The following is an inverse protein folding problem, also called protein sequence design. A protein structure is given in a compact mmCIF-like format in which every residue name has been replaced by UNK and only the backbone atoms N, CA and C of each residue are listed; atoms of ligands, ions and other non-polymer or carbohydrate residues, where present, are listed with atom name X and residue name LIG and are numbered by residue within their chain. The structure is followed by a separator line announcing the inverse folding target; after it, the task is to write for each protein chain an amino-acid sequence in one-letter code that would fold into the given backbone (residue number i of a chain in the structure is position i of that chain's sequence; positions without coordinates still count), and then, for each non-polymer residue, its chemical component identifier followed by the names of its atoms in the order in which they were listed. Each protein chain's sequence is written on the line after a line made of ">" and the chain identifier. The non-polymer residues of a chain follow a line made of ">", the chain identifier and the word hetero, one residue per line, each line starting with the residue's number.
data_IF_099519982430
#
_entry.id   IF_099519982430
#
_cell.length_a   1.000
_cell.length_b   1.000
_cell.length_c   1.000
_cell.angle_alpha   90.00
_cell.angle_beta   90.00
_cell.angle_gamma   90.00
#
_symmetry.space_group_name_H-M   'P 1'
#
loop_
_entity.id
_entity.type
_entity.pdbx_description
1 polymer ?
#
# COMPACT_ATOMS: atom_id res chain seq x y z
N UNK A 1 12.04 0.60 -3.00
CA UNK A 1 12.81 1.78 -3.79
C UNK A 1 12.70 2.46 -2.40
N UNK A 2 11.77 2.99 -2.16
CA UNK A 2 11.30 3.92 -0.89
C UNK A 2 12.92 4.06 0.41
N UNK A 3 12.65 2.79 0.62
CA UNK A 3 14.17 2.34 1.59
C UNK A 3 15.33 2.34 0.78
N UNK A 4 15.34 2.27 0.18
CA UNK A 4 16.86 2.99 -0.54
C UNK A 4 16.66 4.14 -1.25
N UNK A 5 16.12 5.33 -1.20
CA UNK A 5 16.08 5.79 -2.58
C UNK A 5 17.46 6.58 -1.90
N UNK A 6 17.34 7.33 -0.55
CA UNK A 6 18.49 8.16 -0.42
C UNK A 6 19.56 7.65 -0.93
N UNK A 7 20.07 6.67 -0.63
CA UNK A 7 21.66 6.14 -1.30
C UNK A 7 21.59 6.11 -2.69
N UNK A 8 20.42 5.54 -3.15
CA UNK A 8 20.75 5.60 -4.73
C UNK A 8 20.13 7.29 -5.08
N UNK A 9 19.92 8.02 -4.65
CA UNK A 9 19.90 9.75 -5.07
C UNK A 9 21.49 9.99 -5.15
N UNK A 10 22.09 9.62 -3.72
CA UNK A 10 23.04 9.88 -3.51
C UNK A 10 24.31 9.61 -4.94
N UNK A 11 24.11 8.60 -5.09
CA UNK A 11 24.81 7.63 -6.80
C UNK A 11 24.58 8.27 -7.69
N UNK A 12 23.58 8.76 -8.13
CA UNK A 12 23.13 9.36 -9.22
C UNK A 12 23.19 10.34 -9.53
N UNK A 13 22.98 11.43 -8.35
CA UNK A 13 23.74 12.87 -7.81
C UNK A 13 25.23 13.39 -8.02
N UNK A 14 26.00 12.14 -7.59
CA UNK A 14 27.66 12.22 -8.14
C UNK A 14 27.66 11.34 -9.46
N UNK A 15 26.59 11.14 -10.27
CA UNK A 15 26.90 10.87 -11.41
C UNK A 15 27.17 9.29 -11.73
N UNK A 16 27.19 8.45 -10.57
CA UNK A 16 27.50 7.21 -11.04
C UNK A 16 26.63 6.21 -11.72
N UNK A 17 26.95 4.76 -11.62
CA UNK A 17 25.68 3.87 -12.12
C UNK A 17 25.59 3.22 -10.79
N UNK A 18 24.11 3.07 -10.07
CA UNK A 18 23.39 1.85 -9.06
C UNK A 18 23.21 0.21 -9.98
N UNK A 19 23.56 -1.09 -9.79
CA UNK A 19 22.72 -2.04 -10.14
C UNK A 19 21.34 -2.06 -8.97
N UNK A 20 20.35 -2.14 -9.56
CA UNK A 20 19.12 -1.88 -8.46
C UNK A 20 18.47 -3.15 -8.89
N UNK A 21 18.03 -3.87 -7.48
CA UNK A 21 17.22 -5.25 -7.97
C UNK A 21 16.36 -5.04 -7.12
N UNK A 22 14.99 -5.01 -7.97
CA UNK A 22 13.68 -4.56 -7.20
C UNK A 22 12.64 -6.06 -7.60
N UNK A 23 11.99 -6.53 -6.39
CA UNK A 23 10.80 -7.61 -6.37
C UNK A 23 9.46 -6.98 -7.13
N UNK A 24 9.22 -7.76 -8.41
CA UNK A 24 8.23 -7.11 -9.00
C UNK A 24 7.31 -8.04 -8.96
N UNK A 25 7.59 -9.63 -8.80
CA UNK A 25 6.62 -10.53 -8.43
C UNK A 25 6.86 -11.58 -7.35
N UNK A 26 6.04 -12.00 -6.19
CA UNK A 26 5.87 -13.04 -4.82
C UNK A 26 5.05 -13.95 -5.59
N UNK A 27 5.58 -15.30 -5.43
CA UNK A 27 4.60 -16.25 -5.51
C UNK A 27 4.97 -17.38 -4.11
N UNK A 28 3.54 -17.51 -3.45
CA UNK A 28 3.36 -18.08 -2.18
C UNK A 28 3.92 -17.44 -1.18
N UNK A 29 4.79 -18.19 -0.15
CA UNK A 29 5.18 -17.15 1.02
C UNK A 29 5.88 -16.27 0.71
N UNK A 30 6.01 -14.91 -0.04
CA UNK A 30 7.40 -14.54 -0.29
C UNK A 30 7.51 -13.50 1.19
N UNK A 31 9.03 -13.27 1.45
CA UNK A 31 9.44 -12.55 2.79
C UNK A 31 9.16 -10.77 2.38
N UNK A 32 9.06 -10.18 0.88
CA UNK A 32 8.94 -9.06 1.05
C UNK A 32 8.08 -9.01 -0.29
N UNK A 33 7.59 -7.77 -0.28
CA UNK A 33 6.36 -7.91 -1.08
C UNK A 33 7.14 -6.52 -2.33
N UNK A 34 5.84 -6.74 -3.52
CA UNK A 34 6.41 -6.03 -4.88
C UNK A 34 6.71 -4.35 -4.27
N UNK A 35 8.21 -4.53 -4.93
CA UNK A 35 8.85 -2.70 -4.90
C UNK A 35 9.76 -2.67 -3.75
N UNK A 36 10.09 -4.12 -3.40
CA UNK A 36 11.46 -4.06 -2.28
C UNK A 36 12.49 -4.01 -2.84
N UNK A 37 13.75 -3.25 -2.66
CA UNK A 37 14.33 -3.08 -3.44
C UNK A 37 15.43 -3.07 -2.78
N UNK A 38 16.76 -3.93 -3.28
CA UNK A 38 18.60 -3.88 -3.29
C UNK A 38 18.89 -2.41 -4.29
N UNK A 39 20.14 -2.12 -3.87
CA UNK A 39 21.10 -0.93 -4.59
C UNK A 39 22.46 -1.88 -4.26
N UNK A 40 23.27 -2.00 -5.16
CA UNK A 40 25.13 -1.95 -5.07
C UNK A 40 25.36 -0.30 -6.07
N UNK A 41 25.92 -0.01 -5.10
CA UNK A 41 26.79 0.87 -5.72
C UNK A 41 28.34 0.70 -6.04
N UNK A 42 28.69 1.97 -7.00
CA UNK A 42 30.19 1.78 -7.58
C UNK A 42 30.75 1.05 -6.51
N UNK A 43 31.26 1.74 -5.13
CA UNK A 43 31.93 1.39 -4.65
C UNK A 43 31.75 -0.27 -3.73
N UNK A 44 30.52 -1.02 -4.28
CA UNK A 44 30.38 -1.96 -4.09
C UNK A 44 29.58 -2.22 -2.44
N UNK A 45 29.28 -1.09 -2.04
CA UNK A 45 27.99 -0.89 -1.02
C UNK A 45 27.09 -1.29 -1.04
N UNK A 46 26.02 -2.01 -0.28
CA UNK A 46 24.54 -2.63 -0.15
C UNK A 46 23.91 -1.21 0.23
N UNK A 47 22.55 -1.29 0.06
CA UNK A 47 21.62 -0.81 0.66
C UNK A 47 20.23 -1.41 0.61
N UNK A 48 19.09 -1.66 1.35
CA UNK A 48 17.98 -2.85 1.19
C UNK A 48 18.21 -4.10 1.33
N UNK A 49 16.92 -4.79 1.32
CA UNK A 49 16.81 -5.92 0.82
C UNK A 49 15.60 -6.49 0.51
N UNK A 50 16.28 -7.55 -0.53
CA UNK A 50 14.91 -8.19 -1.64
C UNK A 50 14.28 -9.49 -0.61
N UNK A 51 15.07 -9.79 -0.42
CA UNK A 51 14.34 -11.48 0.50
C UNK A 51 14.52 -11.72 1.73
N UNK A 52 15.34 -10.51 2.21
CA UNK A 52 15.61 -11.03 3.81
C UNK A 52 17.11 -12.06 3.92
N UNK A 53 17.99 -12.10 3.34
CA UNK A 53 19.18 -12.45 3.29
C UNK A 53 19.37 -13.56 2.21
N UNK A 54 17.96 -14.51 2.01
CA UNK A 54 18.33 -15.75 1.22
C UNK A 54 18.83 -15.25 -0.16
N UNK A 55 18.49 -14.30 -1.17
CA UNK A 55 18.97 -14.65 -2.78
C UNK A 55 20.09 -13.41 -2.66
N UNK A 56 19.78 -12.15 -1.70
CA UNK A 56 21.01 -11.20 -1.60
C UNK A 56 22.24 -11.44 -2.64
N UNK A 57 23.24 -12.04 -2.26
CA UNK A 57 24.55 -12.63 -2.49
C UNK A 57 24.27 -12.80 -4.50
N UNK A 58 23.25 -13.80 -4.70
CA UNK A 58 22.82 -13.67 -6.18
C UNK A 58 22.54 -12.19 -7.16
N UNK A 59 21.77 -11.84 -6.02
CA UNK A 59 21.57 -10.51 -6.60
C UNK A 59 22.37 -9.67 -6.54
N UNK A 60 23.44 -9.93 -5.55
CA UNK A 60 24.67 -8.80 -5.40
C UNK A 60 25.32 -9.18 -7.09
N UNK A 61 26.03 -10.53 -7.29
CA UNK A 61 26.45 -10.66 -8.30
C UNK A 61 26.20 -9.70 -9.92
N UNK A 62 24.54 -10.28 -9.85
CA UNK A 62 23.86 -10.05 -11.13
C UNK A 62 24.09 -8.56 -11.07
N UNK A 63 23.96 -7.84 -10.35
CA UNK A 63 24.00 -6.44 -10.19
C UNK A 63 25.18 -5.53 -10.72
N UNK A 64 26.33 -6.41 -10.38
CA UNK A 64 27.39 -6.02 -10.52
C UNK A 64 27.94 -6.35 -12.21
N UNK A 65 26.78 -7.32 -12.66
CA UNK A 65 27.27 -7.63 -13.72
C UNK A 65 25.96 -6.75 -14.85
N UNK A 66 24.96 -6.29 -14.41
CA UNK A 66 23.83 -5.82 -15.12
C UNK A 66 24.57 -4.11 -15.32
N UNK A 67 25.54 -3.69 -13.92
CA UNK A 67 25.85 -2.22 -14.15
C UNK A 67 27.36 -2.23 -15.33
N UNK A 68 27.64 -3.45 -15.66
CA UNK A 68 28.73 -3.76 -16.53
C UNK A 68 28.48 -3.87 -17.54
N UNK A 69 27.46 -4.20 -18.01
CA UNK A 69 27.08 -4.91 -19.35
C UNK A 69 26.20 -3.99 -19.76
N UNK A 70 25.21 -3.19 -19.08
CA UNK A 70 24.25 -2.15 -19.38
C UNK A 70 22.97 -2.66 -19.50
N UNK A 71 23.04 -4.13 -19.89
CA UNK A 71 21.33 -5.03 -20.30
C UNK A 71 20.77 -5.61 -18.78
N UNK A 72 19.22 -4.88 -18.47
CA UNK A 72 18.62 -5.39 -17.29
C UNK A 72 18.17 -6.74 -17.51
N UNK A 73 17.97 -7.65 -16.44
CA UNK A 73 17.59 -8.89 -16.46
C UNK A 73 16.50 -9.00 -15.54
N UNK A 74 15.76 -10.16 -15.77
CA UNK A 74 14.51 -10.45 -15.20
C UNK A 74 15.03 -11.57 -14.59
N UNK A 75 15.07 -12.20 -13.26
CA UNK A 75 15.60 -13.27 -12.64
C UNK A 75 14.72 -14.06 -11.30
N UNK A 76 14.40 -15.20 -12.11
CA UNK A 76 13.24 -15.98 -11.05
C UNK A 76 14.25 -16.82 -9.57
N UNK A 77 13.99 -16.20 -8.66
CA UNK A 77 14.43 -17.30 -7.20
C UNK A 77 13.56 -18.25 -6.72
N UNK A 78 13.70 -19.27 -6.47
CA UNK A 78 12.75 -19.91 -5.96
C UNK A 78 12.98 -21.42 -5.55
N UNK A 79 12.77 -22.23 -4.80
CA UNK A 79 12.60 -23.97 -4.82
C UNK A 79 12.34 -24.58 -5.71
N UNK A 80 13.26 -25.22 -6.23
CA UNK A 80 13.37 -25.96 -7.40
C UNK A 80 13.47 -25.59 -8.73
N UNK A 81 14.94 -25.49 -9.43
CA UNK A 81 15.64 -26.14 -10.55
C UNK A 81 16.89 -26.97 -9.99
N UNK A 82 16.80 -28.02 -11.10
CA UNK A 82 17.84 -29.46 -10.52
C UNK A 82 19.07 -29.21 -10.98
N UNK A 83 19.23 -27.78 -11.38
CA UNK A 83 20.48 -27.37 -11.61
C UNK A 83 21.43 -26.88 -10.21
N UNK A 84 22.42 -27.32 -9.68
CA UNK A 84 23.08 -27.65 -8.36
C UNK A 84 23.71 -26.25 -7.90
N UNK A 85 23.17 -24.75 -8.25
CA UNK A 85 23.72 -23.95 -7.71
C UNK A 85 22.33 -22.86 -7.58
N UNK A 86 21.35 -23.15 -7.31
CA UNK A 86 20.19 -22.68 -6.75
C UNK A 86 19.79 -22.10 -5.47
N UNK A 87 20.12 -21.16 -5.34
CA UNK A 87 20.12 -19.91 -4.05
C UNK A 87 18.39 -20.36 -4.01
N UNK A 88 17.98 -20.87 -2.87
CA UNK A 88 16.47 -21.50 -2.90
C UNK A 88 16.27 -20.22 -1.86
N UNK A 89 15.07 -19.36 -1.90
CA UNK A 89 14.58 -19.15 -0.40
C UNK A 89 13.53 -20.29 0.73
N UNK A 90 14.29 -19.94 2.05
CA UNK A 90 14.25 -21.05 2.74
C UNK A 90 12.90 -20.98 3.70
N UNK A 91 11.86 -20.19 2.89
CA UNK A 91 10.43 -20.10 3.20
C UNK A 91 9.37 -20.99 2.27
N UNK A 92 10.26 -21.44 1.12
CA UNK A 92 9.34 -22.32 0.47
C UNK A 92 9.10 -20.98 -0.62
N UNK A 93 8.76 -19.88 -1.10
CA UNK A 93 8.91 -19.16 -1.73
C UNK A 93 9.12 -18.67 -3.28
N UNK A 94 8.36 -18.47 -3.90
CA UNK A 94 8.87 -18.05 -5.16
C UNK A 94 9.52 -16.08 -5.44
N UNK A 95 10.71 -15.34 -6.05
CA UNK A 95 10.19 -14.52 -6.34
C UNK A 95 10.70 -13.75 -7.51
N UNK A 96 10.54 -13.23 -8.69
CA UNK A 96 10.76 -12.45 -9.65
C UNK A 96 11.84 -10.89 -9.71
N UNK A 97 12.57 -10.77 -9.85
CA UNK A 97 13.36 -9.84 -9.62
C UNK A 97 14.28 -9.23 -10.45
N UNK A 98 13.66 -7.94 -10.98
CA UNK A 98 14.26 -6.78 -12.02
C UNK A 98 15.27 -6.54 -11.85
N UNK A 99 16.78 -6.78 -12.25
CA UNK A 99 17.89 -5.90 -11.94
C UNK A 99 18.45 -5.11 -12.95
N UNK A 100 18.09 -4.16 -12.81
CA UNK A 100 18.79 -3.14 -13.83
C UNK A 100 19.79 -1.89 -13.35
N UNK A 101 20.52 -1.38 -14.35
CA UNK A 101 21.64 0.03 -14.07
C UNK A 101 20.68 1.24 -13.82
N UNK A 102 21.09 2.25 -13.12
CA UNK A 102 20.23 3.12 -12.87
C UNK A 102 21.15 4.12 -12.73
N UNK A 103 20.95 5.05 -13.76
CA UNK A 103 21.65 6.80 -14.14
C UNK A 103 21.31 7.41 -14.31
N UNK A 104 21.71 8.60 -14.40
CA UNK A 104 21.11 10.13 -14.66
C UNK A 104 20.59 9.59 -16.13
N UNK A 105 21.10 9.52 -17.23
CA UNK A 105 20.78 9.13 -18.69
C UNK A 105 20.09 7.85 -18.26
N UNK A 106 20.29 7.00 -17.79
CA UNK A 106 18.85 5.71 -17.91
C UNK A 106 17.65 6.10 -17.29
N UNK A 107 17.67 7.29 -15.93
CA UNK A 107 16.53 7.55 -15.53
C UNK A 107 16.67 9.36 -14.98
N UNK A 108 16.18 10.18 -15.99
CA UNK A 108 16.55 11.03 -15.69
C UNK A 108 15.55 11.63 -14.89
N UNK A 109 14.06 11.08 -14.98
CA UNK A 109 12.90 11.22 -13.71
C UNK A 109 13.84 11.23 -12.85
N UNK A 110 14.11 10.66 -12.01
CA UNK A 110 14.22 9.66 -11.10
C UNK A 110 14.37 11.09 -9.69
N UNK A 111 14.95 12.52 -10.36
CA UNK A 111 15.09 13.65 -9.06
C UNK A 111 13.44 13.89 -8.89
N UNK A 112 12.66 13.66 -9.75
CA UNK A 112 11.03 14.25 -9.56
C UNK A 112 10.62 13.53 -8.69
N UNK A 113 10.47 12.38 -9.03
CA UNK A 113 10.47 11.15 -8.41
C UNK A 113 10.67 10.79 -6.99
N UNK A 114 11.77 11.07 -6.76
CA UNK A 114 12.54 11.12 -5.40
C UNK A 114 11.90 12.34 -4.45
N UNK A 115 11.79 13.74 -5.23
CA UNK A 115 10.81 14.59 -4.82
C UNK A 115 9.65 14.42 -4.31
N UNK A 116 8.82 13.46 -5.39
CA UNK A 116 7.32 13.54 -4.84
C UNK A 116 6.98 12.58 -3.84
N UNK A 117 7.83 11.53 -3.80
CA UNK A 117 7.59 10.72 -2.46
C UNK A 117 8.65 10.86 -1.54
N UNK A 118 9.31 11.61 -0.79
CA UNK A 118 9.80 13.01 -0.13
C UNK A 118 8.76 13.72 0.26
N UNK A 119 7.55 14.11 -0.48
CA UNK A 119 6.89 15.25 -0.19
C UNK A 119 5.44 14.79 -0.02
N UNK A 120 5.14 13.19 -0.20
CA UNK A 120 4.24 12.48 -0.35
C UNK A 120 3.24 13.18 -1.29
N UNK A 121 3.76 13.41 -2.45
CA UNK A 121 2.83 13.03 -3.33
C UNK A 121 3.06 11.79 -4.31
N UNK A 122 1.66 12.10 -5.05
CA UNK A 122 1.42 10.77 -5.57
C UNK A 122 2.08 10.29 -7.03
N UNK A 123 2.92 9.54 -7.09
CA UNK A 123 4.05 9.52 -8.76
C UNK A 123 3.91 7.73 -8.30
N UNK A 124 3.69 7.06 -9.98
CA UNK A 124 3.83 6.33 -10.51
C UNK A 124 5.35 5.62 -11.37
N UNK A 125 5.86 4.95 -10.75
CA UNK A 125 6.66 4.32 -11.95
C UNK A 125 6.98 3.29 -12.71
N UNK A 126 6.42 3.35 -13.84
CA UNK A 126 6.03 1.75 -14.92
C UNK A 126 6.88 1.55 -16.01
N UNK A 127 7.70 0.31 -15.53
CA UNK A 127 9.07 -0.11 -16.06
C UNK A 127 8.64 -1.47 -16.84
N UNK A 128 9.15 -1.45 -18.45
CA UNK A 128 8.91 -2.60 -19.14
C UNK A 128 10.00 -3.77 -18.72
N UNK A 129 9.57 -4.57 -18.17
CA UNK A 129 10.47 -5.97 -17.34
C UNK A 129 10.84 -7.00 -18.51
N UNK A 130 9.62 -7.69 -19.32
CA UNK A 130 10.23 -8.21 -20.62
C UNK A 130 9.20 -7.46 -21.66
N UNK A 131 10.16 -7.30 -22.94
CA UNK A 131 9.72 -7.43 -24.09
C UNK A 131 10.30 -8.20 -25.18
N UNK A 132 9.35 -8.89 -26.43
CA UNK A 132 10.07 -9.49 -27.75
C UNK A 132 11.39 -9.00 -28.09
N UNK A 133 11.26 -7.24 -27.87
CA UNK A 133 12.32 -6.58 -28.45
C UNK A 133 13.04 -6.11 -27.36
N UNK A 134 14.17 -6.80 -27.21
CA UNK A 134 15.05 -6.16 -26.03
C UNK A 134 15.50 -4.95 -25.67
N UNK A 135 15.60 -3.64 -26.52
CA UNK A 135 15.69 -2.09 -26.50
C UNK A 135 14.60 -1.73 -25.78
N UNK A 136 13.40 -2.34 -25.74
CA UNK A 136 12.59 -1.82 -24.57
C UNK A 136 12.01 -2.21 -23.58
N UNK A 137 13.29 -3.35 -22.88
CA UNK A 137 13.37 -3.82 -21.77
C UNK A 137 14.31 -2.52 -20.57
N UNK A 138 13.29 -2.23 -19.73
CA UNK A 138 14.16 -0.98 -18.88
C UNK A 138 13.51 0.29 -19.42
N UNK A 139 12.57 0.21 -20.38
CA UNK A 139 12.17 1.20 -20.43
C UNK A 139 11.02 2.33 -19.76
N UNK A 140 10.72 3.43 -19.27
CA UNK A 140 10.18 3.90 -18.33
C UNK A 140 8.89 4.74 -18.77
N UNK A 141 8.26 5.13 -17.82
CA UNK A 141 7.26 5.95 -18.10
C UNK A 141 6.81 6.40 -16.72
N UNK A 142 7.01 7.67 -16.12
CA UNK A 142 6.36 8.05 -14.63
C UNK A 142 5.39 8.89 -15.22
N UNK A 143 4.21 8.33 -14.11
CA UNK A 143 3.07 8.56 -14.18
C UNK A 143 2.38 9.94 -12.99
N UNK A 144 2.40 10.88 -13.59
CA UNK A 144 1.09 11.94 -12.05
C UNK A 144 -0.26 11.39 -12.17
N UNK A 145 -1.14 12.07 -11.78
CA UNK A 145 -2.21 12.02 -11.77
C UNK A 145 -2.70 12.68 -12.62
N UNK A 146 -2.04 13.52 -13.44
CA UNK A 146 -2.77 14.63 -14.56
C UNK A 146 -1.55 14.22 -15.27
N UNK A 147 -0.78 13.94 -15.05
CA UNK A 147 0.74 14.41 -16.20
C UNK A 147 1.83 13.09 -16.29
N UNK A 148 2.65 12.94 -17.25
CA UNK A 148 3.35 11.54 -17.51
C UNK A 148 4.31 12.18 -17.67
N UNK A 149 5.82 11.39 -17.70
CA UNK A 149 7.22 11.55 -18.66
C UNK A 149 7.63 10.33 -19.17
N UNK A 150 8.68 9.69 -20.38
CA UNK A 150 9.29 8.89 -20.68
C UNK A 150 8.17 8.30 -21.69
N UNK A 151 8.66 7.18 -22.54
CA UNK A 151 8.16 6.09 -23.45
C UNK A 151 8.52 4.80 -23.38
N UNK A 152 7.24 4.06 -23.02
CA UNK A 152 7.65 2.53 -23.35
C UNK A 152 8.06 1.87 -24.66
N UNK A 153 7.90 2.73 -25.58
CA UNK A 153 8.69 2.64 -27.20
C UNK A 153 6.98 2.50 -28.26
N UNK A 154 5.97 2.61 -27.70
CA UNK A 154 4.85 3.04 -28.58
C UNK A 154 3.59 4.08 -27.72
N UNK A 155 3.12 4.70 -28.68
CA UNK A 155 2.23 5.91 -28.09
C UNK A 155 1.01 5.00 -27.49
N UNK A 156 0.78 3.88 -28.48
CA UNK A 156 -0.41 2.98 -27.36
C UNK A 156 -0.03 2.15 -26.00
N UNK A 157 1.42 1.84 -25.78
CA UNK A 157 1.87 1.23 -24.54
C UNK A 157 1.59 2.77 -23.59
N UNK A 158 2.13 3.88 -24.17
CA UNK A 158 2.82 4.89 -22.99
C UNK A 158 0.82 5.16 -22.42
N UNK A 159 -0.82 5.49 -23.24
CA UNK A 159 -1.50 5.47 -23.28
C UNK A 159 -2.40 4.43 -22.71
N UNK A 160 -1.89 3.11 -22.55
CA UNK A 160 -2.87 2.24 -22.14
C UNK A 160 -2.39 2.02 -20.42
N UNK A 161 -0.82 1.95 -20.64
CA UNK A 161 -0.19 1.56 -19.32
C UNK A 161 -0.23 3.24 -18.33
N UNK A 162 -0.67 4.35 -19.07
CA UNK A 162 -0.44 5.75 -18.17
C UNK A 162 -2.11 5.41 -17.27
N UNK A 163 -2.86 5.14 -18.02
CA UNK A 163 -4.47 4.70 -17.58
C UNK A 163 -4.73 3.86 -16.46
N UNK A 164 -3.87 2.79 -16.89
CA UNK A 164 -3.59 1.66 -15.69
C UNK A 164 -2.65 1.85 -14.57
N UNK A 165 -1.94 2.60 -14.73
CA UNK A 165 -0.87 3.12 -13.50
C UNK A 165 -1.41 4.21 -12.62
N UNK A 166 -2.32 4.72 -13.26
CA UNK A 166 -3.20 5.77 -12.29
C UNK A 166 -4.29 4.36 -11.30
N UNK A 167 -4.71 4.14 -12.35
CA UNK A 167 -5.27 3.37 -11.15
C UNK A 167 -4.86 2.46 -10.25
N UNK A 168 -3.89 2.22 -10.79
CA UNK A 168 -2.75 1.42 -9.35
C UNK A 168 -2.56 2.68 -8.66
N UNK A 169 -1.90 3.71 -8.75
CA UNK A 169 -1.65 4.67 -8.00
C UNK A 169 -2.40 5.02 -6.99
N UNK A 170 -4.26 5.20 -7.35
CA UNK A 170 -5.14 5.16 -6.59
C UNK A 170 -5.55 4.32 -5.89
N UNK A 171 -5.04 3.46 -6.23
CA UNK A 171 -5.12 1.90 -5.21
C UNK A 171 -4.37 2.12 -4.40
N UNK A 172 -2.89 2.58 -4.51
CA UNK A 172 -1.75 2.00 -3.56
C UNK A 172 -0.96 0.84 -4.00
N UNK A 173 -1.02 0.49 -5.33
CA UNK A 173 -1.04 -0.88 -5.60
C UNK A 173 0.36 -1.11 -5.97
N UNK A 174 1.34 -1.94 -6.15
CA UNK A 174 2.57 -2.11 -7.00
C UNK A 174 2.06 -3.67 -7.82
N UNK A 175 2.77 -3.96 -8.89
CA UNK A 175 1.99 -5.17 -9.51
C UNK A 175 2.51 -5.01 -11.11
N UNK A 176 2.53 -6.30 -11.69
CA UNK A 176 2.99 -6.26 -12.77
C UNK A 176 2.10 -5.92 -14.04
N UNK A 177 1.80 -5.63 -14.70
CA UNK A 177 0.71 -5.62 -15.58
C UNK A 177 1.01 -6.14 -17.12
N UNK A 178 0.43 -6.96 -17.76
CA UNK A 178 0.58 -7.47 -19.08
C UNK A 178 -0.12 -7.22 -20.14
N UNK A 179 0.61 -7.00 -21.17
CA UNK A 179 0.19 -6.22 -22.51
C UNK A 179 0.33 -7.13 -23.69
N UNK A 180 -0.37 -6.95 -25.26
CA UNK A 180 0.05 -7.33 -26.34
C UNK A 180 1.43 -6.54 -26.64
N UNK A 181 2.21 -7.13 -27.29
CA UNK A 181 4.15 -6.32 -27.73
C UNK A 181 3.87 -4.88 -28.02
N UNK A 182 2.59 -3.86 -28.48
CA UNK A 182 2.60 -2.64 -28.93
C UNK A 182 1.22 -2.16 -28.13
N UNK A 183 1.36 -2.77 -26.90
CA UNK A 183 0.61 -2.14 -25.82
C UNK A 183 -0.96 -2.70 -25.88
N UNK A 184 -1.74 -3.67 -26.66
CA UNK A 184 -3.00 -3.91 -26.70
C UNK A 184 -3.08 -4.60 -25.22
N UNK A 185 -4.27 -3.72 -24.71
CA UNK A 185 -4.85 -4.57 -23.55
C UNK A 185 -5.22 -6.11 -23.37
N UNK A 186 -5.49 -6.43 -24.26
CA UNK A 186 -5.42 -8.11 -24.20
C UNK A 186 -4.63 -8.58 -25.51
N UNK A 187 -3.67 -9.90 -25.17
CA UNK A 187 -2.49 -10.49 -25.41
C UNK A 187 -1.51 -10.65 -24.67
N UNK A 188 -0.38 -11.01 -25.29
CA UNK A 188 1.40 -11.84 -24.45
C UNK A 188 2.28 -10.72 -25.37
N UNK A 189 3.09 -10.40 -24.41
CA UNK A 189 4.28 -9.99 -24.91
C UNK A 189 5.21 -8.90 -24.15
N UNK A 190 4.38 -8.34 -23.31
CA UNK A 190 5.07 -7.20 -22.88
C UNK A 190 4.76 -7.23 -21.76
N UNK A 191 5.65 -6.80 -20.55
CA UNK A 191 5.06 -7.20 -19.13
C UNK A 191 5.56 -5.83 -18.47
N UNK A 192 4.77 -5.35 -17.87
CA UNK A 192 5.14 -3.92 -17.10
C UNK A 192 5.01 -4.03 -15.73
N UNK A 193 6.15 -3.21 -14.63
CA UNK A 193 5.89 -3.45 -13.51
C UNK A 193 5.92 -1.99 -12.89
N UNK A 194 4.22 -2.24 -12.69
CA UNK A 194 4.51 -0.48 -11.94
C UNK A 194 4.31 -0.64 -10.55
N UNK A 195 5.53 0.39 -9.94
CA UNK A 195 6.13 0.83 -8.70
C UNK A 195 5.11 2.07 -8.28
N UNK A 196 4.04 1.84 -7.51
CA UNK A 196 3.11 2.96 -6.71
C UNK A 196 3.72 3.53 -5.69
N UNK A 197 3.97 4.83 -5.51
CA UNK A 197 4.70 5.62 -4.73
C UNK A 197 3.08 6.48 -4.22
N UNK A 198 2.04 6.34 -3.99
CA UNK A 198 1.09 6.57 -2.93
C UNK A 198 1.34 7.29 -2.15
N UNK A 199 0.82 8.33 -1.58
CA UNK A 199 0.77 8.84 0.10
C UNK A 199 0.10 8.25 0.65
N UNK A 200 0.56 8.33 2.33
CA UNK A 200 0.30 7.22 3.27
C UNK A 200 -1.11 7.32 3.26
N UNK A 201 -2.00 6.25 3.48
CA UNK A 201 -3.32 6.29 3.47
C UNK A 201 -3.99 6.68 5.00
N UNK A 202 -4.95 7.32 4.68
CA UNK A 202 -5.24 8.38 6.04
C UNK A 202 -6.29 7.37 7.11
N UNK A 203 -5.93 7.98 8.46
CA UNK A 203 -6.70 7.09 9.44
C UNK A 203 -7.44 8.00 10.09
N UNK A 204 -8.76 8.47 10.11
CA UNK A 204 -9.42 9.23 10.84
C UNK A 204 -9.84 8.50 12.40
N UNK A 205 -9.50 9.40 13.30
CA UNK A 205 -9.78 8.89 14.87
C UNK A 205 -10.71 9.69 15.11
N UNK A 206 -12.04 8.99 15.45
CA UNK A 206 -12.71 10.51 16.20
C UNK A 206 -13.26 9.88 17.23
N UNK A 207 -12.97 10.85 18.62
CA UNK A 207 -13.13 10.69 19.81
C UNK A 207 -11.70 10.81 20.47
N UNK A 208 -11.73 11.82 21.76
CA UNK A 208 -10.32 12.03 22.11
C UNK A 208 -9.87 11.51 23.27
N UNK A 209 -10.31 9.99 23.80
CA UNK A 209 -10.12 9.07 24.52
C UNK A 209 -8.74 8.52 24.51
N UNK A 210 -8.80 7.56 26.14
CA UNK A 210 -7.44 6.65 25.91
C UNK A 210 -7.57 5.64 24.66
N UNK A 211 -8.06 4.97 24.54
CA UNK A 211 -8.30 3.99 23.47
C UNK A 211 -7.97 4.82 21.89
N UNK A 212 -8.04 5.87 21.40
CA UNK A 212 -7.94 6.84 20.70
C UNK A 212 -6.33 7.06 20.55
N UNK A 213 -6.12 7.68 21.29
CA UNK A 213 -4.34 7.44 21.84
C UNK A 213 -3.84 5.87 21.34
N UNK A 214 -3.94 4.71 21.88
CA UNK A 214 -3.62 3.66 21.44
C UNK A 214 -3.78 3.22 20.00
N UNK A 215 -5.52 3.58 19.29
CA UNK A 215 -5.69 3.39 17.89
C UNK A 215 -4.86 3.75 16.98
N UNK A 216 -4.05 5.56 17.84
CA UNK A 216 -3.28 6.46 16.79
C UNK A 216 -2.22 5.85 16.60
N UNK A 217 -1.07 5.52 17.97
CA UNK A 217 -0.16 4.81 17.59
C UNK A 217 0.10 3.71 16.71
N UNK A 218 -1.13 3.21 17.14
CA UNK A 218 -1.08 1.63 16.31
C UNK A 218 -0.95 1.95 15.20
N UNK A 219 -2.33 2.80 14.39
CA UNK A 219 -2.37 3.33 13.05
C UNK A 219 -1.41 3.89 12.17
N UNK A 220 -0.23 5.04 13.57
CA UNK A 220 1.10 5.83 13.02
C UNK A 220 2.36 4.39 12.40
N UNK A 221 2.37 3.42 13.90
CA UNK A 221 2.75 1.67 13.40
C UNK A 221 2.49 1.23 11.92
N UNK A 222 1.27 1.22 11.80
CA UNK A 222 1.08 0.30 10.56
C UNK A 222 1.31 1.84 9.04
N UNK A 223 1.89 2.75 9.31
CA UNK A 223 1.91 3.53 7.96
C UNK A 223 0.71 4.63 8.26
N UNK A 224 -0.20 4.70 8.75
CA UNK A 224 -1.16 5.64 8.09
C UNK A 224 -0.77 6.91 8.48
N UNK A 225 -1.49 8.06 7.38
CA UNK A 225 -1.40 9.27 8.27
C UNK A 225 -2.56 9.37 9.21
N UNK A 226 -2.03 9.68 10.35
CA UNK A 226 -3.47 10.06 11.48
C UNK A 226 -3.79 11.29 11.76
N UNK A 227 -5.05 11.11 11.63
CA UNK A 227 -5.74 12.71 11.84
C UNK A 227 -6.75 11.91 13.14
N UNK A 228 -6.52 12.89 14.49
CA UNK A 228 -7.20 12.82 15.78
C UNK A 228 -8.57 14.18 16.04
N UNK A 229 -10.06 13.60 16.19
CA UNK A 229 -10.53 14.93 15.74
C UNK A 229 -11.49 14.86 16.81
N UNK A 230 -12.04 15.05 17.61
CA UNK A 230 -13.04 15.72 18.75
C UNK A 230 -13.62 16.93 19.01
N UNK A 231 -14.83 17.49 19.33
CA UNK A 231 -15.33 18.85 19.27
C UNK A 231 -14.75 19.72 20.70
N UNK A 232 -14.35 18.93 21.65
CA UNK A 232 -13.69 19.07 23.16
C UNK A 232 -12.66 19.40 23.07
N UNK A 233 -12.23 20.58 22.85
CA UNK A 233 -10.80 21.29 22.87
C UNK A 233 -9.62 21.16 23.80
N UNK A 234 -10.33 21.07 25.39
CA UNK A 234 -9.42 20.26 26.18
C UNK A 234 -8.83 18.77 26.27
N UNK A 235 -9.78 17.90 25.23
CA UNK A 235 -8.92 16.30 25.21
C UNK A 235 -8.51 16.15 24.08
N UNK A 236 -9.04 17.36 22.85
CA UNK A 236 -7.99 17.19 21.17
C UNK A 236 -6.42 18.03 21.34
N UNK A 237 -5.81 17.29 22.03
CA UNK A 237 -4.09 18.08 22.13
C UNK A 237 -3.32 17.21 21.98
N UNK A 238 -2.70 17.94 20.68
CA UNK A 238 -1.08 17.26 20.63
C UNK A 238 -0.35 16.34 21.36
N UNK A 239 -0.32 17.21 23.10
CA UNK A 239 0.26 16.45 24.01
C UNK A 239 -0.22 15.23 24.47
N UNK A 240 -1.82 14.83 23.97
CA UNK A 240 -2.38 13.59 24.27
C UNK A 240 -2.06 12.26 23.28
N UNK A 241 -1.95 13.60 21.99
CA UNK A 241 -1.74 11.94 20.86
C UNK A 241 -0.83 12.49 19.87
N UNK A 242 0.69 12.26 20.64
CA UNK A 242 1.83 13.14 19.85
C UNK A 242 2.33 11.97 18.89
N UNK A 243 1.51 10.94 18.82
CA UNK A 243 1.63 10.13 17.04
C UNK A 243 1.02 10.18 16.00
N UNK A 244 -0.17 11.24 16.35
CA UNK A 244 -0.91 11.36 15.38
C UNK A 244 0.02 12.88 14.48
N UNK A 245 -0.33 12.50 13.39
CA UNK A 245 0.17 13.39 12.00
C UNK A 245 -0.55 14.98 12.79
N UNK A 246 -1.55 14.78 12.53
CA UNK A 246 -2.70 16.09 12.85
C UNK A 246 -4.15 15.48 14.11
N UNK A 247 -4.28 16.90 15.04
CA UNK A 247 -5.11 16.68 15.91
C UNK A 247 -6.35 17.58 15.86
N UNK A 248 -7.32 17.77 15.66
CA UNK A 248 -8.33 18.86 15.40
C UNK A 248 -9.24 18.79 16.15
N UNK A 249 -9.65 19.94 16.41
CA UNK A 249 -10.88 20.46 17.37
C UNK A 249 -11.86 20.96 16.84
N UNK A 250 -12.61 20.10 15.80
CA UNK A 250 -14.15 20.25 15.49
C UNK A 250 -15.52 19.10 15.49
N UNK A 251 -16.58 19.30 15.38
CA UNK A 251 -17.62 18.82 14.80
C UNK A 251 -17.38 17.36 14.50
N UNK A 252 -17.20 16.12 14.51
CA UNK A 252 -16.72 15.32 13.83
C UNK A 252 -17.53 15.33 12.60
N UNK A 253 -18.61 15.02 12.72
CA UNK A 253 -19.42 14.96 11.37
C UNK A 253 -18.95 16.05 10.06
N UNK A 254 -18.90 17.17 11.09
CA UNK A 254 -18.61 18.72 10.01
C UNK A 254 -17.12 18.41 9.62
N UNK A 255 -16.08 18.09 10.27
CA UNK A 255 -14.75 17.97 9.82
C UNK A 255 -14.87 16.81 8.14
N UNK A 256 -15.54 15.50 9.19
CA UNK A 256 -15.73 14.74 7.74
C UNK A 256 -16.01 14.67 6.49
N UNK A 257 -17.50 15.92 6.74
CA UNK A 257 -17.91 15.92 5.18
C UNK A 257 -16.99 17.18 4.44
N UNK A 258 -16.43 18.11 4.86
CA UNK A 258 -15.38 18.80 4.86
C UNK A 258 -14.29 18.16 4.08
N UNK A 259 -13.50 16.68 4.75
CA UNK A 259 -12.65 16.48 4.01
C UNK A 259 -13.20 15.57 2.88
N UNK A 260 -14.46 15.37 2.80
CA UNK A 260 -15.25 14.20 1.60
C UNK A 260 -15.17 15.55 0.33
N UNK A 261 -15.89 16.73 1.03
CA UNK A 261 -15.76 17.94 0.10
C UNK A 261 -14.52 18.31 -0.66
N UNK A 262 -13.62 17.93 0.03
CA UNK A 262 -12.51 18.55 -0.61
C UNK A 262 -11.41 17.45 -1.35
N UNK A 263 -11.97 16.37 -1.31
CA UNK A 263 -11.20 15.14 -2.18
C UNK A 263 -10.39 14.36 -1.53
N UNK A 264 -10.24 14.64 0.11
CA UNK A 264 -9.30 13.88 0.49
C UNK A 264 -9.55 13.09 1.21
N UNK A 265 -10.83 12.69 0.82
CA UNK A 265 -11.11 11.04 1.48
C UNK A 265 -10.89 10.00 0.17
N UNK A 266 -10.60 8.75 0.22
CA UNK A 266 -10.54 7.67 -0.98
C UNK A 266 -10.15 6.41 -0.31
N UNK A 267 -10.15 5.64 -1.35
CA UNK A 267 -10.65 4.25 -0.96
C UNK A 267 -9.69 3.23 -0.03
N UNK A 268 -8.90 4.02 0.45
CA UNK A 268 -7.79 3.71 1.46
C UNK A 268 -7.84 4.26 2.88
N UNK A 269 -9.06 5.02 2.70
CA UNK A 269 -9.12 5.51 3.79
C UNK A 269 -9.74 4.99 5.23
N UNK A 270 -8.99 4.82 6.08
CA UNK A 270 -9.93 4.46 7.45
C UNK A 270 -10.67 5.14 8.43
N UNK A 271 -11.56 4.80 8.78
CA UNK A 271 -12.72 5.93 9.93
C UNK A 271 -13.19 4.73 10.76
N UNK A 272 -12.23 5.20 12.42
CA UNK A 272 -12.47 4.41 13.69
C UNK A 272 -13.27 5.66 14.38
N UNK A 273 -14.73 5.55 14.66
CA UNK A 273 -15.40 6.39 15.56
C UNK A 273 -15.36 5.59 17.23
N UNK A 274 -14.85 6.45 17.70
CA UNK A 274 -14.49 6.03 19.64
C UNK A 274 -14.69 6.59 20.22
N UNK A 275 -15.96 7.48 19.79
CA UNK A 275 -16.64 8.70 20.35
C UNK A 275 -18.19 7.35 21.38
N UNK A 276 -18.64 7.71 22.34
CA UNK A 276 -19.80 7.23 23.04
C UNK A 276 -21.18 8.07 22.64
N UNK A 277 -20.99 9.28 22.58
CA UNK A 277 -22.14 10.04 22.51
C UNK A 277 -22.85 9.72 21.38
N UNK A 278 -24.70 9.69 21.23
CA UNK A 278 -25.33 9.13 20.12
C UNK A 278 -24.91 10.80 19.19
N UNK A 279 -25.03 12.21 19.82
CA UNK A 279 -24.85 13.33 19.49
C UNK A 279 -24.13 13.50 18.39
N UNK A 280 -22.53 12.77 18.57
CA UNK A 280 -21.46 12.78 18.06
C UNK A 280 -21.52 11.52 16.72
N UNK A 281 -21.91 10.24 17.11
CA UNK A 281 -21.76 8.98 16.26
C UNK A 281 -22.84 8.80 15.68
N UNK A 282 -24.11 9.46 15.51
CA UNK A 282 -25.03 8.98 14.50
C UNK A 282 -24.95 10.14 13.53
N UNK A 283 -24.54 11.72 13.47
CA UNK A 283 -24.80 12.05 12.27
C UNK A 283 -23.29 11.66 11.63
N UNK A 284 -22.13 11.39 12.37
CA UNK A 284 -21.06 11.05 12.12
C UNK A 284 -20.79 9.86 11.10
N UNK A 285 -21.47 8.61 11.44
CA UNK A 285 -22.05 7.59 10.53
C UNK A 285 -22.40 7.80 9.59
N UNK A 286 -23.41 8.91 9.62
CA UNK A 286 -24.55 9.06 8.64
C UNK A 286 -23.70 9.43 7.49
N UNK A 287 -22.85 10.49 7.88
CA UNK A 287 -21.81 10.89 7.01
C UNK A 287 -21.03 9.77 6.10
N UNK A 288 -20.40 8.89 7.37
CA UNK A 288 -19.22 8.00 6.65
C UNK A 288 -19.73 7.00 5.83
N UNK A 289 -21.25 6.31 6.25
CA UNK A 289 -21.97 5.17 5.70
C UNK A 289 -22.46 6.18 4.05
N UNK A 290 -22.42 7.33 4.19
CA UNK A 290 -22.95 7.47 2.60
C UNK A 290 -21.66 7.91 1.81
N UNK A 291 -20.76 7.51 2.12
CA UNK A 291 -18.84 8.31 1.49
C UNK A 291 -19.34 7.55 0.33
N UNK A 292 -18.41 7.13 -0.72
CA UNK A 292 -18.06 6.43 -1.69
C UNK A 292 -16.96 5.18 -0.97
N UNK A 293 -17.00 3.99 -1.65
CA UNK A 293 -15.71 3.31 -0.98
C UNK A 293 -14.69 3.94 -0.30
N UNK A 294 -14.75 3.70 1.22
CA UNK A 294 -13.31 3.53 2.11
C UNK A 294 -13.21 2.32 2.32
N UNK A 295 -11.76 1.93 2.82
CA UNK A 295 -11.04 1.10 3.36
C UNK A 295 -11.68 0.54 4.41
N UNK A 296 -12.19 1.34 5.48
CA UNK A 296 -13.01 0.27 6.26
C UNK A 296 -13.43 1.64 7.17
N UNK A 297 -14.88 1.21 7.74
CA UNK A 297 -15.39 2.18 8.67
C UNK A 297 -15.88 1.36 10.11
N UNK A 298 -15.39 1.62 11.38
CA UNK A 298 -15.79 0.98 12.46
C UNK A 298 -16.06 1.72 13.45
N UNK A 299 -16.98 1.53 14.18
CA UNK A 299 -17.97 1.78 15.72
C UNK A 299 -17.29 1.44 17.14
N UNK A 300 -16.70 1.76 17.78
CA UNK A 300 -17.05 1.28 19.10
C UNK A 300 -18.08 1.46 20.12
N UNK A 301 -18.34 -0.01 20.68
CA UNK A 301 -19.52 0.02 21.68
C UNK A 301 -19.82 -1.22 22.10
N UNK A 302 -20.43 -1.74 23.26
CA UNK A 302 -20.96 -2.82 23.52
C UNK A 302 -21.95 -3.00 22.39
N UNK A 303 -22.68 -4.82 22.07
CA UNK A 303 -23.43 -5.48 21.59
C UNK A 303 -24.86 -4.45 21.45
N UNK A 304 -25.29 -4.19 22.75
CA UNK A 304 -26.11 -3.01 23.04
C UNK A 304 -26.59 -1.61 22.57
N UNK A 305 -25.10 -1.29 22.76
CA UNK A 305 -25.17 -0.02 21.87
C UNK A 305 -25.04 -0.12 20.55
N UNK A 306 -23.92 -1.26 20.07
CA UNK A 306 -24.76 -0.97 18.27
C UNK A 306 -25.74 -1.00 17.85
N UNK A 307 -27.23 -2.11 18.64
CA UNK A 307 -28.27 -2.44 18.12
C UNK A 307 -29.35 -1.09 18.52
N UNK A 308 -28.72 -0.69 19.49
CA UNK A 308 -29.40 1.06 19.46
C UNK A 308 -29.15 2.21 18.30
N UNK A 309 -27.46 1.92 18.23
CA UNK A 309 -27.16 3.08 17.08
C UNK A 309 -27.67 2.30 15.68
N UNK A 310 -27.64 1.63 15.32
CA UNK A 310 -28.00 1.05 13.92
C UNK A 310 -29.89 1.01 13.62
N UNK A 311 -30.84 0.91 15.25
CA UNK A 311 -31.65 1.84 14.94
C UNK A 311 -31.88 3.03 14.66
N UNK A 312 -31.43 4.12 15.49
CA UNK A 312 -31.43 4.94 15.10
C UNK A 312 -30.45 5.29 13.41
N UNK A 313 -29.75 4.80 12.93
CA UNK A 313 -28.92 4.66 11.37
C UNK A 313 -30.36 4.37 10.47
N UNK A 314 -31.27 3.63 10.87
CA UNK A 314 -32.30 3.49 9.91
C UNK A 314 -33.18 4.26 9.70
N UNK A 315 -33.59 5.41 11.06
CA UNK A 315 -34.59 6.13 11.67
C UNK A 315 -33.73 7.65 11.02
N UNK A 316 -32.65 7.80 10.64
CA UNK A 316 -31.68 8.44 10.30
C UNK A 316 -32.02 8.13 8.77
N UNK A 317 -32.52 6.93 7.80
CA UNK A 317 -32.68 6.70 6.39
C UNK A 317 -31.85 6.08 6.02
N UNK A 318 -30.90 5.71 6.70
CA UNK A 318 -29.80 4.70 6.33
C UNK A 318 -30.55 2.89 6.02
N UNK A 319 -30.30 2.75 4.72
CA UNK A 319 -30.25 1.22 4.01
C UNK A 319 -29.39 0.28 4.66
N UNK A 320 -30.02 -1.26 4.73
CA UNK A 320 -29.50 -2.08 5.32
C UNK A 320 -27.70 -2.61 4.32
N UNK A 321 -28.02 -1.67 3.80
CA UNK A 321 -26.39 -2.21 2.43
C UNK A 321 -25.56 -1.00 3.06
N UNK A 322 -25.57 0.03 3.19
CA UNK A 322 -25.28 0.87 4.11
C UNK A 322 -24.56 0.65 4.88
N UNK A 323 -25.84 0.45 6.30
CA UNK A 323 -24.91 -0.42 7.21
C UNK A 323 -24.26 -1.82 7.14
N UNK A 324 -24.09 -2.92 6.46
CA UNK A 324 -23.42 -3.86 6.45
C UNK A 324 -21.91 -3.65 5.78
N UNK A 325 -21.56 -2.07 5.98
CA UNK A 325 -20.19 -1.84 5.94
C UNK A 325 -19.77 -0.84 6.94
N UNK A 326 -20.70 -1.30 8.11
CA UNK A 326 -20.01 -0.66 9.36
C UNK A 326 -19.99 -1.78 10.34
N UNK A 327 -18.23 -1.87 10.51
CA UNK A 327 -17.85 -3.18 11.49
C UNK A 327 -18.27 -2.78 13.25
N UNK A 328 -19.18 -3.13 13.80
CA UNK A 328 -19.69 -2.76 14.96
C UNK A 328 -20.25 -3.58 15.86
N UNK A 329 -19.96 -4.02 17.04
CA UNK A 329 -18.56 -3.19 17.71
C UNK A 329 -16.86 -3.25 16.88
N UNK A 330 -16.38 -2.66 17.15
CA UNK A 330 -15.03 -2.19 16.11
C UNK A 330 -14.34 -3.47 16.72
N UNK A 331 -13.72 -4.48 16.02
CA UNK A 331 -12.41 -4.90 16.13
C UNK A 331 -12.69 -6.55 16.37
N UNK A 332 -11.85 -7.40 15.80
CA UNK A 332 -11.46 -8.85 16.37
C UNK A 332 -11.89 -9.58 17.39
N UNK A 333 -12.70 -10.14 17.80
CA UNK A 333 -13.23 -10.49 19.31
C UNK A 333 -11.69 -11.86 19.95
N UNK A 334 -10.32 -11.30 20.38
CA UNK A 334 -9.12 -11.73 20.45
C UNK A 334 -8.94 -11.38 22.39
N UNK A 335 -10.40 -11.08 22.73
CA UNK A 335 -10.25 -10.98 24.53
C UNK A 335 -9.73 -9.49 24.78
N UNK A 336 -9.41 -8.39 23.95
CA UNK A 336 -8.71 -7.12 24.61
C UNK A 336 -9.32 -6.78 25.73
N UNK A 337 -8.52 -5.98 26.69
CA UNK A 337 -9.52 -5.48 27.70
C UNK A 337 -8.80 -4.38 27.44
N UNK A 338 -7.61 -3.87 27.48
CA UNK A 338 -7.19 -2.65 27.71
C UNK A 338 -6.89 -1.64 26.74
N UNK A 339 -7.03 -0.32 26.64
CA UNK A 339 -6.77 0.47 25.59
C UNK A 339 -5.99 0.12 23.97
N UNK A 340 -4.62 -0.47 24.47
CA UNK A 340 -3.44 -1.29 23.88
C UNK A 340 -4.05 -2.65 23.42
N UNK A 341 -4.40 -3.15 23.78
CA UNK A 341 -5.25 -4.39 23.32
C UNK A 341 -6.65 -4.30 22.30
N UNK A 342 -7.17 -3.27 22.78
CA UNK A 342 -7.85 -3.31 21.66
C UNK A 342 -7.66 -2.53 20.72
N UNK A 343 -6.58 -1.26 20.57
CA UNK A 343 -5.90 -1.12 19.02
C UNK A 343 -5.87 -2.09 18.15
N UNK A 344 -4.98 -3.06 18.93
CA UNK A 344 -4.13 -4.45 18.02
C UNK A 344 -5.71 -5.37 17.61
N UNK A 345 -6.23 -5.61 18.62
CA UNK A 345 -8.37 -6.01 17.59
C UNK A 345 -8.62 -4.92 16.51
N UNK A 346 -8.58 -3.68 16.95
CA UNK A 346 -8.79 -3.27 15.45
C UNK A 346 -7.77 -3.12 14.50
N UNK A 347 -6.46 -2.83 14.87
CA UNK A 347 -5.74 -3.01 13.48
C UNK A 347 -5.91 -4.37 13.07
N UNK A 348 -5.93 -5.69 13.63
CA UNK A 348 -6.05 -6.93 12.77
C UNK A 348 -7.36 -6.93 12.50
N UNK A 349 -8.61 -6.55 12.68
CA UNK A 349 -9.89 -6.43 11.64
C UNK A 349 -9.67 -5.27 10.62
N UNK A 350 -8.71 -4.25 10.42
CA UNK A 350 -8.42 -3.53 9.24
C UNK A 350 -8.07 -4.23 8.68
N UNK A 351 -6.59 -5.20 9.29
CA UNK A 351 -6.01 -5.75 8.45
C UNK A 351 -6.49 -6.96 7.82
N UNK A 352 -7.12 -7.64 8.02
CA UNK A 352 -8.28 -8.75 7.74
C UNK A 352 -9.14 -8.09 6.61
N UNK A 353 -10.13 -7.32 6.96
CA UNK A 353 -10.76 -6.62 6.07
C UNK A 353 -9.79 -6.37 4.58
N UNK A 354 -9.00 -5.63 4.34
CA UNK A 354 -8.27 -4.75 3.64
C UNK A 354 -7.51 -6.64 2.54
N UNK A 355 -6.93 -7.40 3.09
CA UNK A 355 -6.55 -8.51 2.36
C UNK A 355 -7.50 -9.86 2.75
N UNK A 356 -8.53 -9.81 2.87
CA UNK A 356 -9.37 -11.25 3.40
C UNK A 356 -9.16 -11.76 4.02
N UNK A 357 -8.52 -12.05 4.86
CA UNK A 357 -8.06 -12.33 6.00
C UNK A 357 -9.40 -13.12 6.98
N UNK A 358 -9.37 -13.96 7.85
CA UNK A 358 -10.10 -14.73 8.39
C UNK A 358 -10.39 -14.48 9.75
N UNK A 359 -9.52 -13.60 10.51
CA UNK A 359 -9.23 -13.42 12.10
C UNK A 359 -8.97 -14.81 12.96
N UNK A 360 -8.51 -15.95 12.02
CA UNK A 360 -8.21 -17.47 12.68
C UNK A 360 -6.91 -17.45 12.49
N UNK A 361 -6.68 -18.44 13.92
CA UNK A 361 -4.97 -18.66 13.83
C UNK A 361 -4.66 -19.55 12.34
N UNK A 362 -3.41 -19.03 12.35
CA UNK A 362 -2.77 -19.23 11.08
C UNK A 362 -2.30 -20.88 11.16
N UNK A 363 -2.25 -21.82 12.80
CA UNK A 363 -1.73 -23.47 12.94
C UNK A 363 -3.08 -23.55 12.24
N UNK A 364 -4.60 -23.01 12.47
CA UNK A 364 -5.62 -23.82 12.09
C UNK A 364 -6.14 -23.45 10.81
N UNK A 365 -5.30 -22.86 10.11
CA UNK A 365 -6.02 -22.54 8.56
C UNK A 365 -5.27 -23.57 7.91
N UNK A 366 -5.75 -23.37 6.61
CA UNK A 366 -5.40 -24.71 4.84
C UNK A 366 -5.16 -23.19 4.33
N UNK A 367 -4.13 -23.62 3.34
CA UNK A 367 -3.70 -22.41 2.30
C UNK A 367 -2.95 -21.79 2.33
N UNK A 368 -2.61 -20.81 1.47
CA UNK A 368 -1.96 -19.37 1.95
C UNK A 368 -1.54 -19.11 2.97
N UNK A 369 -0.80 -17.89 3.17
CA UNK A 369 -0.61 -17.22 4.66
C UNK A 369 -1.08 -15.86 4.15
N UNK A 370 -1.11 -15.59 2.76
CA UNK A 370 -0.52 -14.24 2.21
C UNK A 370 -1.82 -14.25 0.82
N UNK A 371 -2.48 -13.30 0.70
CA UNK A 371 -3.55 -13.25 0.03
C UNK A 371 -2.98 -12.36 -1.11
N UNK A 372 -3.12 -12.81 -2.04
CA UNK A 372 -2.59 -12.22 -3.44
C UNK A 372 -3.93 -10.62 -3.81
N UNK A 373 -4.95 -10.54 -3.30
CA UNK A 373 -5.85 -9.53 -4.26
C UNK A 373 -6.86 -9.46 -2.52
N UNK A 374 -7.54 -7.81 -2.46
CA UNK A 374 -8.67 -8.01 -2.02
C UNK A 374 -9.73 -8.69 -2.47
N UNK A 375 -10.42 -9.52 -1.39
CA UNK A 375 -11.81 -10.60 -1.81
C UNK A 375 -12.34 -9.55 -2.54
N UNK A 376 -13.02 -9.62 -3.69
CA UNK A 376 -14.30 -8.60 -3.90
C UNK A 376 -15.08 -9.66 -3.44
N UNK A 377 -16.13 -8.87 -2.77
CA UNK A 377 -17.28 -9.25 -1.89
C UNK A 377 -18.41 -9.64 -2.29
N UNK A 378 -18.13 -10.15 -3.71
CA UNK A 378 -19.14 -9.78 -4.81
C UNK A 378 -19.76 -11.59 -5.49
N UNK A 379 -19.11 -12.36 -4.64
CA UNK A 379 -19.51 -13.42 -5.00
C UNK A 379 -19.34 -14.53 -3.91
N UNK A 380 -20.59 -14.87 -3.43
CA UNK A 380 -21.04 -15.80 -2.97
C UNK A 380 -22.10 -15.91 -2.20
N UNK A 381 -23.25 -15.39 -2.99
CA UNK A 381 -24.80 -15.85 -2.65
C UNK A 381 -25.39 -16.44 -3.80
N UNK A 382 -24.91 -17.81 -3.95
CA UNK A 382 -25.93 -19.03 -4.53
C UNK A 382 -26.16 -20.14 -3.59
#
# INVERSE_FOLDING_TARGET
>A
MREVLADLMAVWTAGGTAGVGTVVRTFHSAPRPPGASMIVAPDGSVSGSVSGGCVEGAVYDLAVEVTESGVPVLQRYGVSDENAFSVGLTCGGTIDIFVEPVSRERFPELRDVAADIDEHRPVAVATVIAHPDAKRIGRRLVVWPEERSGSLGSARADCAVTDDARGMLAAGISTVLTYGADGQRRGEGMEVFVASYAPRPRMLVFGAIDFAAAVARQGAFMGYRVTVCDARPVFATTARFPTADEVVVEWPHRYLAEQADSGAIDSRTVICVLTHDPKFDVPLLETALRLPEVAYIGAMGSRRTDTDRRERLREAGLSDSELARLSSPIGLDIGARTPEETAVSIAAEIIAHRWGGTGRRLAEASGRIHHDEPVDSRVDHA
#
